data_IF_263678035223
#
_entry.id   IF_263678035223
#
_cell.length_a   1.000
_cell.length_b   1.000
_cell.length_c   1.000
_cell.angle_alpha   90.00
_cell.angle_beta   90.00
_cell.angle_gamma   90.00
#
_symmetry.space_group_name_H-M   'P 1'
#
loop_
_entity.id
_entity.type
_entity.pdbx_description
1 polymer ?
#
# COMPACT_ATOMS: atom_id res chain seq x y z
N UNK A 1 -1.47 24.48 5.16
CA UNK A 1 -0.35 23.31 4.80
C UNK A 1 -0.80 23.16 3.22
N UNK A 2 0.72 23.26 2.31
CA UNK A 2 0.72 23.23 1.24
C UNK A 2 0.95 21.46 0.92
N UNK A 3 0.32 20.85 0.30
CA UNK A 3 0.85 18.96 0.30
C UNK A 3 2.28 19.20 -0.18
N UNK A 4 3.22 19.78 -0.64
CA UNK A 4 4.80 19.72 -0.61
C UNK A 4 5.33 20.37 0.70
N UNK A 5 4.46 20.97 1.45
CA UNK A 5 5.20 21.00 3.24
C UNK A 5 5.49 19.73 3.29
N UNK A 6 3.84 18.92 3.66
CA UNK A 6 3.70 17.75 4.23
C UNK A 6 4.53 16.81 3.91
N UNK A 7 5.04 16.88 2.08
CA UNK A 7 5.77 15.40 2.13
C UNK A 7 7.50 16.13 1.78
N UNK A 8 7.79 17.28 1.80
CA UNK A 8 9.32 17.73 1.94
C UNK A 8 9.43 17.70 3.87
N UNK A 9 8.54 17.87 4.88
CA UNK A 9 8.76 17.70 6.39
C UNK A 9 8.50 15.89 6.31
N UNK A 10 8.17 15.45 5.58
CA UNK A 10 8.10 13.60 5.65
C UNK A 10 9.42 13.16 5.57
N UNK A 11 9.74 13.96 3.88
CA UNK A 11 11.41 13.26 3.74
C UNK A 11 11.92 13.75 4.83
N UNK A 12 12.59 15.13 5.27
CA UNK A 12 13.55 16.21 6.14
C UNK A 12 13.22 15.17 7.95
N UNK A 13 12.31 14.92 8.32
CA UNK A 13 11.79 13.91 9.36
C UNK A 13 12.51 12.70 9.57
N UNK A 14 12.23 11.86 8.31
CA UNK A 14 13.50 10.84 8.45
C UNK A 14 14.85 10.58 9.01
N UNK A 15 15.93 11.28 8.63
CA UNK A 15 17.16 12.17 9.19
C UNK A 15 17.22 12.64 10.68
N UNK A 16 15.63 13.71 10.55
CA UNK A 16 15.90 13.93 12.17
C UNK A 16 16.22 12.89 13.08
N UNK A 17 14.82 12.05 12.98
CA UNK A 17 14.50 11.08 14.00
C UNK A 17 15.77 9.59 14.15
N UNK A 18 16.29 10.13 12.96
CA UNK A 18 17.71 9.08 13.33
C UNK A 18 19.00 10.09 14.48
N UNK A 19 19.11 11.06 13.66
CA UNK A 19 19.84 11.57 14.80
C UNK A 19 19.21 11.87 16.25
N UNK A 20 18.34 12.36 16.09
CA UNK A 20 17.77 12.29 17.73
C UNK A 20 17.33 11.11 18.36
N UNK A 21 17.68 10.02 18.06
CA UNK A 21 17.84 8.51 18.36
C UNK A 21 18.98 7.99 18.51
N UNK A 22 20.37 8.50 17.65
CA UNK A 22 21.46 8.86 18.38
C UNK A 22 21.59 9.60 19.83
N UNK A 23 20.97 10.22 20.13
CA UNK A 23 21.08 10.84 21.28
C UNK A 23 20.27 10.80 22.35
N UNK A 24 18.58 10.04 22.23
CA UNK A 24 18.23 9.54 23.02
C UNK A 24 16.61 8.81 22.42
N UNK A 25 16.91 7.57 22.13
CA UNK A 25 15.70 6.31 20.94
C UNK A 25 14.80 6.78 21.34
N UNK A 26 14.12 6.61 22.76
CA UNK A 26 12.64 7.13 23.28
C UNK A 26 11.95 7.95 22.85
N UNK A 27 12.86 9.45 23.14
CA UNK A 27 12.42 10.87 22.49
C UNK A 27 12.08 10.71 21.03
N UNK A 28 13.02 10.07 20.23
CA UNK A 28 13.15 9.77 18.72
C UNK A 28 11.65 8.76 18.58
N UNK A 29 11.13 7.85 19.09
CA UNK A 29 10.03 7.28 18.78
C UNK A 29 9.36 8.14 19.26
N UNK A 30 8.83 8.78 20.35
CA UNK A 30 7.91 9.67 21.08
C UNK A 30 7.67 10.48 19.97
N UNK A 31 8.35 11.68 19.54
CA UNK A 31 8.43 12.14 18.57
C UNK A 31 7.94 11.98 16.87
N UNK A 32 8.54 10.64 16.75
CA UNK A 32 7.97 10.33 15.75
C UNK A 32 6.55 10.20 15.44
N UNK A 33 6.16 9.58 16.82
CA UNK A 33 4.59 9.09 17.18
C UNK A 33 3.72 10.30 17.30
N UNK A 34 4.38 11.72 17.68
CA UNK A 34 3.06 13.17 17.36
C UNK A 34 3.45 13.50 16.03
N UNK A 35 4.66 13.14 15.51
CA UNK A 35 4.50 13.48 14.27
C UNK A 35 3.51 12.58 13.18
N UNK A 36 3.57 11.44 12.90
CA UNK A 36 2.37 11.00 12.39
C UNK A 36 1.23 11.02 13.03
N UNK A 37 0.71 11.49 14.51
CA UNK A 37 -0.59 11.77 14.54
C UNK A 37 -0.98 13.09 14.05
N UNK A 38 0.22 14.02 13.81
CA UNK A 38 -0.19 15.30 13.59
C UNK A 38 -0.43 15.52 11.96
N UNK A 39 0.25 14.38 11.19
CA UNK A 39 0.58 14.39 9.69
C UNK A 39 -1.01 13.85 9.57
N UNK A 40 -1.31 12.54 10.37
CA UNK A 40 -3.01 12.44 10.13
C UNK A 40 -3.95 13.29 10.59
N UNK A 41 -3.87 13.75 11.23
CA UNK A 41 -4.58 15.03 12.38
C UNK A 41 -5.05 15.61 10.78
N UNK A 42 -4.02 16.60 10.83
CA UNK A 42 -3.62 17.38 9.24
C UNK A 42 -4.64 16.95 7.83
N UNK A 43 -3.64 15.89 7.27
CA UNK A 43 -4.76 15.04 6.12
C UNK A 43 -6.51 14.83 6.54
N UNK A 44 -6.99 14.14 7.21
CA UNK A 44 -8.24 13.97 7.71
C UNK A 44 -9.01 15.22 7.51
N UNK A 45 -8.87 16.14 8.76
CA UNK A 45 -9.77 17.10 8.92
C UNK A 45 -8.96 18.65 7.90
N UNK A 46 -8.02 18.88 7.05
CA UNK A 46 -7.80 19.79 6.30
C UNK A 46 -7.49 19.49 4.86
N UNK A 47 -7.02 17.80 4.57
CA UNK A 47 -7.01 17.26 3.14
C UNK A 47 -8.35 17.47 2.33
N UNK A 48 -9.68 17.47 2.80
CA UNK A 48 -10.92 17.75 2.44
C UNK A 48 -11.26 18.70 1.70
N UNK A 49 -10.45 19.76 2.20
CA UNK A 49 -11.44 21.13 1.52
C UNK A 49 -11.28 21.90 0.57
N UNK A 50 -11.06 20.74 -0.89
CA UNK A 50 -10.98 21.16 -2.27
C UNK A 50 -10.37 20.97 -2.62
N UNK A 51 -9.97 20.30 -4.33
CA UNK A 51 -9.10 19.68 -5.13
C UNK A 51 -7.76 21.14 -5.25
N UNK A 52 -6.46 20.69 -5.13
CA UNK A 52 -5.18 21.33 -5.69
C UNK A 52 -4.21 20.61 -6.03
N UNK A 53 -3.84 21.14 -6.52
CA UNK A 53 -3.01 20.84 -7.84
C UNK A 53 -1.35 21.46 -7.55
N UNK A 54 -0.11 20.86 -7.42
CA UNK A 54 0.93 21.23 -6.81
C UNK A 54 2.15 20.39 -7.75
N UNK A 55 2.85 21.47 -8.34
CA UNK A 55 4.23 20.67 -9.26
C UNK A 55 5.25 21.62 -8.43
N UNK A 56 6.42 20.56 -8.54
CA UNK A 56 7.91 20.93 -8.25
C UNK A 56 9.01 20.74 -9.78
N UNK A 57 8.93 21.17 -10.06
CA UNK A 57 9.85 21.09 -11.34
C UNK A 57 11.22 21.09 -11.10
N UNK A 58 12.04 19.95 -11.45
CA UNK A 58 13.30 19.76 -11.29
C UNK A 58 14.10 19.90 -12.64
N UNK A 59 13.55 19.00 -13.96
CA UNK A 59 14.17 19.85 -14.79
C UNK A 59 12.98 20.41 -15.91
N UNK A 60 13.17 20.98 -16.83
CA UNK A 60 12.25 21.30 -17.87
C UNK A 60 10.69 20.11 -18.68
N UNK A 61 11.73 18.65 -17.98
CA UNK A 61 10.63 17.35 -18.50
C UNK A 61 10.44 16.71 -17.40
N UNK A 62 11.11 16.72 -16.50
CA UNK A 62 11.10 16.28 -14.72
C UNK A 62 10.53 17.01 -13.41
N UNK A 63 8.79 16.66 -13.92
CA UNK A 63 8.20 17.55 -12.73
C UNK A 63 7.63 16.14 -11.80
N UNK A 64 7.44 16.75 -10.35
CA UNK A 64 7.08 15.89 -9.03
C UNK A 64 5.60 16.87 -8.86
N UNK A 65 3.76 16.38 -9.97
CA UNK A 65 3.17 16.34 -9.57
C UNK A 65 2.13 15.71 -8.64
N UNK A 66 1.42 16.86 -7.63
CA UNK A 66 0.84 16.33 -6.34
C UNK A 66 -0.72 16.84 -6.59
N UNK A 67 -1.34 16.13 -6.49
CA UNK A 67 -2.48 16.80 -6.30
C UNK A 67 -3.96 16.02 -4.81
N UNK A 68 -4.76 17.22 -4.02
CA UNK A 68 -5.24 16.77 -3.09
C UNK A 68 -6.79 16.77 -4.00
N UNK A 69 -7.04 15.01 -4.54
CA UNK A 69 -8.37 14.94 -4.72
C UNK A 69 -9.47 13.95 -3.90
N UNK A 70 -10.55 13.75 -3.39
CA UNK A 70 -11.42 13.43 -2.49
C UNK A 70 -10.69 11.57 -2.41
N UNK A 71 -10.12 11.45 -3.62
CA UNK A 71 -9.39 9.88 -4.07
C UNK A 71 -7.89 9.57 -3.36
N UNK A 72 -7.68 10.60 -3.18
CA UNK A 72 -6.36 11.14 -2.61
C UNK A 72 -6.59 11.18 -1.11
N UNK A 73 -7.52 12.08 -0.55
CA UNK A 73 -7.38 12.43 0.69
C UNK A 73 -8.49 10.83 1.35
N UNK A 74 -8.78 10.11 0.88
CA UNK A 74 -9.75 8.76 1.35
C UNK A 74 -7.79 7.62 1.57
N UNK A 75 -7.46 7.79 0.63
CA UNK A 75 -6.09 7.11 0.70
C UNK A 75 -5.26 7.68 1.69
N UNK A 76 -4.93 8.25 1.75
CA UNK A 76 -4.00 9.60 2.56
C UNK A 76 -4.56 9.08 4.17
N UNK A 77 -5.86 9.63 4.55
CA UNK A 77 -6.37 9.34 5.70
C UNK A 77 -6.20 7.79 6.15
N UNK A 78 -6.55 6.75 5.28
CA UNK A 78 -6.74 5.35 5.88
C UNK A 78 -5.23 5.10 5.84
N UNK A 79 -4.25 5.19 4.85
CA UNK A 79 -2.79 4.99 5.49
C UNK A 79 -1.98 6.10 6.74
N UNK A 80 -2.31 6.83 6.89
CA UNK A 80 -2.19 7.62 8.17
C UNK A 80 -2.77 7.15 9.13
N UNK A 81 -4.03 6.89 9.17
CA UNK A 81 -4.39 6.47 10.49
C UNK A 81 -3.86 5.17 10.87
N UNK A 82 -3.79 4.37 9.68
CA UNK A 82 -2.56 3.31 10.54
C UNK A 82 -1.15 3.37 10.92
N UNK A 83 -0.76 4.40 10.01
CA UNK A 83 0.72 4.33 10.97
C UNK A 83 1.15 5.31 11.32
N UNK A 84 0.22 5.98 11.96
CA UNK A 84 -0.14 6.95 13.26
C UNK A 84 -0.43 6.20 14.21
N UNK A 85 -1.86 4.88 14.31
CA UNK A 85 -2.07 4.12 15.16
C UNK A 85 -0.41 3.12 15.77
N UNK A 86 -0.03 3.01 14.37
CA UNK A 86 1.09 1.69 14.87
C UNK A 86 2.00 2.11 15.13
N UNK A 87 2.44 3.42 15.22
CA UNK A 87 3.57 4.51 15.97
C UNK A 87 3.47 4.72 17.19
N UNK A 88 2.10 4.40 17.25
CA UNK A 88 1.45 4.93 19.18
C UNK A 88 1.92 3.68 19.77
N UNK A 89 1.69 2.10 18.79
CA UNK A 89 1.27 0.74 19.80
C UNK A 89 2.99 0.43 19.76
N UNK A 90 3.99 0.79 18.76
CA UNK A 90 5.10 0.51 19.24
C UNK A 90 6.37 1.43 19.97
N UNK A 91 6.07 2.51 20.77
CA UNK A 91 6.11 2.95 21.82
C UNK A 91 7.27 2.37 23.10
N UNK A 92 6.61 0.92 23.66
CA UNK A 92 6.91 0.23 24.48
C UNK A 92 7.91 -0.47 23.68
N UNK A 93 8.04 -0.94 22.85
CA UNK A 93 8.59 -2.34 21.38
C UNK A 93 9.72 -1.52 21.58
N UNK A 94 10.77 -2.41 21.34
CA UNK A 94 12.51 -2.64 20.95
C UNK A 94 12.77 -1.50 20.20
N UNK A 95 13.42 -0.49 20.63
CA UNK A 95 13.83 0.81 20.08
C UNK A 95 15.13 0.57 19.41
N UNK A 96 15.18 0.99 17.61
CA UNK A 96 16.49 0.94 16.94
C UNK A 96 16.62 2.44 16.25
N UNK A 97 17.16 3.13 16.04
CA UNK A 97 17.45 4.33 15.06
C UNK A 97 17.64 3.79 13.88
N UNK A 98 18.22 2.37 13.21
CA UNK A 98 17.65 2.44 11.64
C UNK A 98 16.16 2.09 11.69
N UNK A 99 15.30 1.35 12.47
CA UNK A 99 14.05 1.17 12.29
C UNK A 99 12.92 2.53 12.29
N UNK A 100 13.30 3.35 12.99
CA UNK A 100 12.81 4.91 13.26
C UNK A 100 12.97 4.97 11.82
N UNK A 101 14.09 5.44 11.32
CA UNK A 101 14.94 5.79 10.07
C UNK A 101 13.64 5.26 8.86
N UNK A 102 13.93 3.99 9.26
CA UNK A 102 12.92 3.32 7.88
C UNK A 102 11.88 3.75 7.89
N UNK A 103 10.68 3.52 9.24
CA UNK A 103 9.47 3.81 9.05
C UNK A 103 9.33 5.02 8.88
N UNK A 104 9.93 6.14 8.90
CA UNK A 104 9.59 7.61 8.44
C UNK A 104 10.10 7.95 6.58
N UNK A 105 10.66 6.98 6.46
CA UNK A 105 11.00 6.62 4.93
C UNK A 105 9.61 5.90 4.27
N UNK A 106 9.15 4.94 4.85
CA UNK A 106 8.08 4.52 4.73
C UNK A 106 6.48 5.28 4.81
N UNK A 107 6.24 6.06 5.55
CA UNK A 107 5.72 7.12 5.92
C UNK A 107 5.76 8.29 4.61
N UNK A 108 6.86 9.01 4.61
CA UNK A 108 7.36 10.21 3.24
C UNK A 108 6.79 9.01 1.72
N UNK A 109 7.25 8.21 1.50
CA UNK A 109 7.10 7.42 0.27
C UNK A 109 5.45 6.89 0.36
N UNK A 110 4.60 6.52 1.26
CA UNK A 110 3.45 6.15 1.10
C UNK A 110 2.55 7.66 1.20
N UNK A 111 2.93 8.59 1.38
CA UNK A 111 2.16 9.76 1.48
C UNK A 111 2.45 10.25 0.03
N UNK A 112 3.60 10.33 -0.51
CA UNK A 112 4.13 11.25 -1.50
C UNK A 112 3.36 10.72 -3.08
N UNK A 113 3.22 8.90 -2.80
CA UNK A 113 2.87 8.12 -3.67
C UNK A 113 1.13 8.37 -3.67
N UNK A 114 0.61 8.44 -2.23
CA UNK A 114 -1.27 8.70 -2.63
C UNK A 114 -0.96 9.97 -3.08
N UNK A 115 -0.70 11.18 -3.08
CA UNK A 115 -1.01 12.60 -3.52
C UNK A 115 0.19 13.00 -5.00
N UNK A 116 0.26 11.28 -5.14
CA UNK A 116 0.78 11.56 -6.92
C UNK A 116 -0.27 11.98 -7.71
N UNK A 117 -0.14 12.62 -8.69
CA UNK A 117 -1.05 13.56 -9.80
C UNK A 117 -0.64 12.79 -11.25
N UNK A 118 0.77 12.26 -11.29
CA UNK A 118 1.00 11.60 -12.51
C UNK A 118 1.76 10.27 -12.17
N UNK A 119 2.02 9.65 -13.25
CA UNK A 119 2.72 7.97 -12.52
C UNK A 119 4.37 7.63 -12.13
N UNK A 120 4.93 9.06 -12.81
CA UNK A 120 6.28 9.22 -12.80
C UNK A 120 6.73 9.76 -10.87
N UNK A 121 5.88 10.60 -10.81
CA UNK A 121 5.67 10.33 -9.01
C UNK A 121 5.23 9.65 -7.95
N UNK A 122 4.41 8.79 -8.63
CA UNK A 122 3.49 7.91 -7.77
C UNK A 122 4.80 6.88 -8.04
N UNK A 123 5.61 6.71 -9.01
CA UNK A 123 6.65 5.57 -9.04
C UNK A 123 7.81 6.06 -8.27
N UNK A 124 8.41 7.27 -7.93
CA UNK A 124 9.77 7.41 -6.93
C UNK A 124 9.36 7.48 -5.61
N UNK A 125 8.08 7.89 -5.42
CA UNK A 125 7.44 7.94 -4.07
C UNK A 125 7.13 6.14 -3.75
N UNK A 126 6.26 5.32 -4.41
CA UNK A 126 6.29 3.87 -4.08
C UNK A 126 7.78 2.77 -4.40
N UNK A 127 9.00 3.40 -4.91
CA UNK A 127 10.06 2.77 -4.63
C UNK A 127 10.14 3.61 -3.29
N UNK A 128 10.71 4.35 -2.94
CA UNK A 128 11.20 4.80 -1.48
C UNK A 128 10.19 4.20 -0.16
N UNK A 129 9.18 3.97 -0.51
CA UNK A 129 8.54 3.09 0.52
C UNK A 129 8.85 1.82 0.38
N UNK A 130 8.96 0.90 -0.78
CA UNK A 130 9.32 -0.26 -1.11
C UNK A 130 11.23 -0.62 -0.64
N UNK A 131 11.72 0.47 -1.13
CA UNK A 131 13.24 -0.53 -0.45
C UNK A 131 13.46 -0.20 1.25
N UNK A 132 12.48 1.04 2.19
CA UNK A 132 12.55 1.24 3.06
C UNK A 132 11.86 -0.25 3.59
N UNK A 133 10.99 -0.50 3.33
CA UNK A 133 10.76 -2.23 3.62
C UNK A 133 11.20 -3.10 3.69
N UNK A 134 12.11 -2.95 2.95
CA UNK A 134 12.80 -4.52 2.62
C UNK A 134 13.91 -4.55 3.40
N UNK A 135 14.85 -3.00 3.61
CA UNK A 135 15.47 -3.00 4.87
C UNK A 135 14.42 -3.60 6.02
N UNK A 136 13.56 -3.06 6.35
CA UNK A 136 12.63 -3.42 7.22
C UNK A 136 12.84 -4.57 7.67
N UNK A 137 12.32 -5.46 6.70
CA UNK A 137 11.70 -6.98 6.73
C UNK A 137 13.42 -7.73 7.56
N UNK A 138 14.45 -7.66 7.09
CA UNK A 138 15.62 -7.92 7.23
C UNK A 138 16.33 -7.61 8.76
N UNK A 139 15.52 -6.92 9.79
CA UNK A 139 16.52 -6.38 10.77
C UNK A 139 16.22 -7.14 12.05
N UNK A 140 15.34 -8.43 12.53
CA UNK A 140 15.24 -8.62 12.85
C UNK A 140 14.70 -10.38 13.60
N UNK A 141 15.09 -10.61 12.29
CA UNK A 141 15.18 -12.56 12.41
C UNK A 141 16.67 -12.60 11.42
N UNK A 142 16.92 -13.83 11.72
CA UNK A 142 18.37 -14.23 11.58
C UNK A 142 17.91 -15.29 9.90
N UNK A 143 17.11 -15.11 9.56
CA UNK A 143 16.19 -16.47 8.65
C UNK A 143 15.58 -15.12 7.44
N UNK A 144 15.64 -14.17 7.83
CA UNK A 144 14.53 -13.35 6.74
C UNK A 144 15.16 -13.07 5.26
N UNK A 145 16.50 -13.03 5.75
CA UNK A 145 17.03 -12.71 4.04
C UNK A 145 16.06 -13.51 2.81
N UNK A 146 15.72 -14.70 2.80
CA UNK A 146 15.42 -15.73 1.63
C UNK A 146 13.91 -14.46 1.46
N UNK A 147 13.24 -14.56 2.32
CA UNK A 147 12.01 -13.42 2.32
C UNK A 147 11.99 -12.18 2.25
N UNK A 148 13.28 -11.31 2.18
CA UNK A 148 13.40 -10.21 1.44
C UNK A 148 13.42 -10.35 0.10
N UNK A 149 14.46 -11.08 -0.45
CA UNK A 149 14.71 -11.51 -1.60
C UNK A 149 13.54 -11.84 -2.41
N UNK A 150 12.52 -12.83 -1.78
CA UNK A 150 11.21 -13.05 -2.72
C UNK A 150 10.37 -11.69 -2.85
N UNK A 151 10.26 -10.73 -1.71
CA UNK A 151 9.98 -9.47 -1.46
C UNK A 151 10.67 -8.59 -2.84
N UNK A 152 11.72 -8.33 -2.46
CA UNK A 152 12.19 -7.87 -3.67
C UNK A 152 11.79 -7.96 -5.16
N UNK A 153 12.03 -9.32 -5.78
CA UNK A 153 12.19 -9.91 -6.63
C UNK A 153 10.47 -9.77 -7.22
N UNK A 154 9.41 -9.64 -6.75
CA UNK A 154 8.00 -9.52 -6.97
C UNK A 154 7.60 -8.26 -7.38
N UNK A 155 8.08 -7.35 -6.05
CA UNK A 155 8.20 -6.10 -5.96
C UNK A 155 8.49 -5.06 -7.07
N UNK A 156 10.17 -5.79 -7.66
CA UNK A 156 10.59 -5.45 -8.72
C UNK A 156 9.85 -6.15 -9.98
N UNK A 157 9.32 -7.09 -10.47
CA UNK A 157 8.46 -7.37 -11.61
C UNK A 157 7.40 -6.45 -11.55
N UNK A 158 6.44 -5.59 -10.38
CA UNK A 158 5.43 -4.42 -10.46
C UNK A 158 6.28 -3.61 -11.03
N UNK A 159 7.21 -2.73 -10.14
CA UNK A 159 7.67 -1.83 -10.27
C UNK A 159 7.97 -1.50 -12.05
N UNK A 160 8.82 -2.56 -12.40
CA UNK A 160 9.24 -2.34 -13.51
C UNK A 160 8.45 -2.36 -14.29
N UNK A 161 7.67 -3.24 -14.62
CA UNK A 161 6.26 -3.36 -15.22
C UNK A 161 5.30 -1.83 -15.15
N UNK A 162 5.62 -1.23 -14.31
CA UNK A 162 4.78 0.59 -14.21
C UNK A 162 5.67 0.93 -14.33
N UNK A 163 7.24 1.10 -14.46
CA UNK A 163 8.15 1.63 -15.34
C UNK A 163 7.84 1.52 -16.51
N UNK A 164 8.00 0.53 -17.58
CA UNK A 164 7.38 0.46 -18.61
C UNK A 164 6.54 1.17 -18.76
N UNK A 165 5.15 0.92 -18.44
CA UNK A 165 4.13 1.67 -19.03
C UNK A 165 4.26 3.26 -18.72
N UNK A 166 4.85 3.89 -17.83
CA UNK A 166 5.63 5.11 -17.91
C UNK A 166 6.33 5.75 -18.93
N UNK A 167 7.15 4.57 -19.64
CA UNK A 167 7.53 5.12 -20.67
C UNK A 167 6.80 4.93 -22.13
N UNK A 168 6.38 3.59 -22.20
CA UNK A 168 5.19 3.84 -23.50
C UNK A 168 4.40 4.67 -23.12
N UNK A 169 3.53 5.09 -21.92
CA UNK A 169 2.62 6.50 -21.64
C UNK A 169 3.25 7.64 -22.71
N UNK A 170 4.30 7.94 -21.98
CA UNK A 170 5.42 9.19 -22.71
C UNK A 170 5.93 9.15 -24.23
N UNK A 171 5.95 7.66 -24.54
CA UNK A 171 6.16 7.56 -26.33
C UNK A 171 5.05 7.50 -27.01
N UNK A 172 3.57 7.16 -26.21
CA UNK A 172 2.61 6.95 -27.13
C UNK A 172 1.80 8.38 -26.99
N UNK A 173 1.60 8.91 -25.89
CA UNK A 173 0.58 9.62 -25.55
C UNK A 173 1.45 11.34 -24.90
N UNK A 174 2.53 11.12 -24.91
CA UNK A 174 3.46 12.54 -24.70
C UNK A 174 3.29 13.29 -23.18
N UNK A 175 2.55 11.96 -22.54
CA UNK A 175 2.77 12.54 -21.03
C UNK A 175 2.44 11.09 -19.98
N UNK A 176 2.58 11.20 -19.00
CA UNK A 176 2.21 10.70 -17.69
C UNK A 176 1.41 11.37 -16.63
N UNK A 177 0.71 12.27 -16.44
CA UNK A 177 -0.55 12.91 -16.17
C UNK A 177 -1.72 12.30 -15.87
N UNK A 178 -2.00 11.74 -15.09
CA UNK A 178 -3.29 10.92 -14.87
C UNK A 178 -4.43 11.95 -15.68
N UNK A 179 -4.31 13.00 -15.58
CA UNK A 179 -5.38 13.49 -15.96
C UNK A 179 -5.58 13.70 -17.83
N UNK A 180 -3.95 14.36 -18.37
CA UNK A 180 -3.83 13.95 -19.54
C UNK A 180 -3.94 12.71 -20.23
N UNK A 181 -3.43 11.65 -19.56
CA UNK A 181 -3.46 9.73 -19.63
C UNK A 181 -5.14 9.22 -19.88
N UNK A 182 -5.90 10.15 -18.93
CA UNK A 182 -7.73 10.02 -19.24
C UNK A 182 -8.40 10.23 -20.40
N UNK A 183 -7.51 11.44 -21.34
CA UNK A 183 -8.31 12.20 -21.93
C UNK A 183 -7.33 11.40 -23.39
N UNK A 184 -6.30 11.14 -23.41
CA UNK A 184 -5.76 10.69 -24.89
C UNK A 184 -6.12 9.04 -24.78
N UNK A 185 -6.21 8.33 -23.76
CA UNK A 185 -5.64 7.39 -23.84
C UNK A 185 -6.85 6.29 -24.60
N UNK A 186 -8.22 6.67 -24.75
CA UNK A 186 -9.13 6.49 -25.18
C UNK A 186 -9.24 5.97 -26.98
N UNK A 187 -8.17 6.94 -27.99
CA UNK A 187 -7.90 7.27 -28.87
C UNK A 187 -6.76 6.89 -29.49
N UNK A 188 -6.19 5.81 -28.90
CA UNK A 188 -4.95 5.18 -29.01
C UNK A 188 -5.57 3.78 -29.65
N UNK A 189 -4.71 2.93 -30.55
CA UNK A 189 -4.85 1.64 -30.62
C UNK A 189 -5.25 0.54 -29.80
N UNK A 190 -6.32 -0.52 -29.56
CA UNK A 190 -6.60 -1.16 -28.68
C UNK A 190 -5.02 -2.08 -27.77
N UNK A 191 -4.43 -2.11 -28.94
CA UNK A 191 -2.70 -2.75 -28.19
C UNK A 191 -2.50 -1.98 -27.46
N UNK A 192 -2.32 -0.47 -27.58
CA UNK A 192 -1.48 0.51 -27.00
C UNK A 192 -1.92 0.38 -25.34
N UNK A 193 -3.90 0.48 -25.09
CA UNK A 193 -3.92 0.24 -24.19
C UNK A 193 -4.11 -1.00 -23.62
N UNK A 194 -4.27 -2.07 -23.75
CA UNK A 194 -3.89 -3.07 -23.62
C UNK A 194 -3.01 -3.35 -22.58
N UNK A 195 -1.74 -2.93 -23.53
CA UNK A 195 -0.36 -2.50 -23.10
C UNK A 195 -0.07 -2.10 -21.92
N UNK A 196 -0.65 -0.50 -21.56
CA UNK A 196 -0.85 0.21 -20.88
C UNK A 196 -1.59 -0.15 -19.13
N UNK A 197 -2.49 -1.00 -19.46
CA UNK A 197 -3.03 -1.59 -18.94
C UNK A 197 -2.91 -2.94 -18.30
N UNK A 198 -2.32 -3.95 -18.68
CA UNK A 198 -1.76 -5.00 -18.13
C UNK A 198 -0.52 -4.54 -17.77
N UNK A 199 0.18 -3.70 -17.86
CA UNK A 199 1.78 -3.34 -17.58
C UNK A 199 1.42 -2.47 -15.80
N UNK A 200 0.04 -1.44 -15.91
CA UNK A 200 -0.16 -1.43 -14.40
C UNK A 200 -0.73 -2.57 -13.79
N UNK A 201 -1.43 -3.54 -14.20
CA UNK A 201 -2.60 -4.52 -13.55
C UNK A 201 -1.08 -5.18 -12.87
N UNK A 202 -0.26 -5.70 -13.62
CA UNK A 202 0.48 -6.32 -13.29
C UNK A 202 1.61 -5.54 -11.46
N UNK A 203 1.47 -4.46 -11.87
CA UNK A 203 2.00 -3.72 -10.42
C UNK A 203 1.00 -3.75 -9.34
N UNK A 204 -0.51 -3.59 -9.92
CA UNK A 204 -1.20 -3.84 -8.67
C UNK A 204 -1.41 -4.89 -8.47
N UNK A 205 -0.98 -6.13 -9.28
CA UNK A 205 -1.25 -7.82 -8.33
C UNK A 205 0.07 -7.91 -7.69
N UNK A 206 1.16 -7.24 -8.16
CA UNK A 206 2.30 -7.11 -7.17
C UNK A 206 2.28 -6.37 -5.60
N UNK A 207 1.72 -5.66 -5.55
CA UNK A 207 1.91 -4.91 -4.11
C UNK A 207 0.75 -5.45 -3.31
N UNK A 208 -0.46 -5.49 -3.86
CA UNK A 208 -2.03 -6.21 -3.23
C UNK A 208 -1.68 -7.10 -2.70
N UNK A 209 -0.53 -7.52 -2.97
CA UNK A 209 -0.23 -9.55 -3.10
C UNK A 209 -1.62 -10.32 -3.49
N UNK A 210 -1.57 -9.95 -4.53
CA UNK A 210 -3.12 -10.81 -5.17
C UNK A 210 -2.60 -12.09 -6.15
N UNK A 211 -2.99 -12.98 -6.31
CA UNK A 211 -3.32 -14.16 -6.97
C UNK A 211 -2.92 -13.05 -8.62
N UNK A 212 -1.92 -13.86 -9.42
CA UNK A 212 -0.67 -15.00 -9.03
C UNK A 212 0.40 -14.34 -8.20
N UNK A 213 0.45 -12.98 -8.10
CA UNK A 213 2.10 -12.43 -7.37
C UNK A 213 2.08 -12.27 -5.69
N UNK A 214 1.14 -13.10 -5.09
CA UNK A 214 0.53 -12.99 -3.82
C UNK A 214 1.97 -13.85 -2.99
N UNK A 215 2.73 -14.77 -3.26
CA UNK A 215 3.73 -15.68 -2.62
C UNK A 215 4.73 -14.75 -1.54
N UNK A 216 4.86 -13.55 -2.28
CA UNK A 216 5.55 -13.06 -0.92
C UNK A 216 5.29 -12.43 0.48
N UNK A 217 4.06 -12.25 0.40
CA UNK A 217 3.55 -12.11 1.81
C UNK A 217 2.87 -12.52 2.72
N UNK A 218 3.44 -13.87 2.69
CA UNK A 218 3.40 -14.53 4.04
C UNK A 218 5.04 -14.91 5.02
N UNK A 219 6.11 -14.94 3.95
CA UNK A 219 7.43 -14.50 4.20
C UNK A 219 7.77 -13.11 4.59
N UNK A 220 7.25 -12.20 4.06
CA UNK A 220 7.82 -11.03 4.67
C UNK A 220 6.61 -10.30 6.22
N UNK A 221 5.77 -11.23 6.36
CA UNK A 221 4.92 -10.65 7.38
C UNK A 221 5.49 -11.68 9.09
N UNK A 222 6.07 -13.05 8.17
CA UNK A 222 6.40 -13.57 9.28
C UNK A 222 8.02 -13.62 9.79
N UNK A 223 8.34 -12.60 8.73
CA UNK A 223 10.09 -12.43 8.75
C UNK A 223 9.84 -10.93 9.57
N UNK A 224 9.16 -9.97 9.06
CA UNK A 224 9.39 -8.17 9.35
C UNK A 224 8.84 -8.29 10.99
N UNK A 225 9.73 -7.22 11.69
CA UNK A 225 9.38 -6.76 13.32
C UNK A 225 7.72 -6.21 13.13
N UNK A 226 7.17 -6.81 13.78
CA UNK A 226 5.96 -6.86 14.76
C UNK A 226 5.32 -5.24 14.76
N UNK A 227 6.30 -4.69 14.88
CA UNK A 227 5.80 -2.95 14.78
C UNK A 227 5.71 -2.41 13.42
N UNK A 228 6.16 -3.16 12.67
CA UNK A 228 6.44 -2.99 11.15
C UNK A 228 4.90 -3.50 9.78
N UNK A 229 4.61 -5.13 10.86
CA UNK A 229 3.44 -5.66 9.75
C UNK A 229 2.59 -4.96 10.04
N UNK A 230 1.91 -4.18 10.49
CA UNK A 230 0.24 -3.27 11.02
C UNK A 230 0.32 -2.28 9.50
N UNK A 231 1.99 -2.02 9.16
CA UNK A 231 1.84 -0.73 8.15
C UNK A 231 1.98 -1.40 7.13
N UNK A 232 2.70 -2.64 6.94
CA UNK A 232 2.91 -3.23 5.41
C UNK A 232 1.80 -3.97 5.12
N UNK A 233 0.43 -4.15 5.77
CA UNK A 233 -0.79 -4.89 5.28
C UNK A 233 -1.65 -4.07 5.37
N UNK A 234 -2.28 -3.08 6.40
CA UNK A 234 -3.36 -2.33 6.35
C UNK A 234 -2.87 -0.85 5.81
N UNK A 235 -1.61 -0.45 5.56
CA UNK A 235 -1.07 0.78 4.66
C UNK A 235 -0.58 0.69 3.35
N UNK A 236 0.59 -0.31 3.15
CA UNK A 236 1.39 -0.53 1.66
C UNK A 236 0.43 -1.11 0.73
N UNK A 237 -0.22 -2.27 1.26
CA UNK A 237 -1.14 -2.95 0.38
C UNK A 237 -1.81 -1.59 0.12
N UNK A 238 -2.47 -0.50 0.36
CA UNK A 238 -3.54 0.30 0.02
C UNK A 238 -3.17 1.19 -1.10
N UNK A 239 -1.70 1.23 -1.50
CA UNK A 239 -1.65 1.92 -2.13
C UNK A 239 -1.64 1.29 -3.59
N UNK A 240 -1.73 -0.38 -3.71
CA UNK A 240 -2.07 -1.47 -4.58
C UNK A 240 -3.72 -1.01 -5.25
N UNK A 241 -4.12 -0.60 -4.35
CA UNK A 241 -6.07 -0.25 -3.90
C UNK A 241 -5.67 0.91 -4.71
N UNK A 242 -4.93 1.72 -4.70
CA UNK A 242 -5.12 3.27 -4.72
C UNK A 242 -4.96 3.50 -6.42
N UNK A 243 -3.84 2.69 -6.97
CA UNK A 243 -3.44 2.61 -8.21
C UNK A 243 -4.89 2.16 -9.27
N UNK A 244 -5.31 0.65 -8.60
CA UNK A 244 -6.44 0.23 -9.16
C UNK A 244 -7.57 0.98 -9.16
N UNK A 245 -8.22 2.00 -8.40
CA UNK A 245 -8.84 2.58 -8.34
C UNK A 245 -8.73 4.08 -9.19
N UNK A 246 -7.33 4.30 -9.35
CA UNK A 246 -6.77 5.14 -10.42
C UNK A 246 -7.38 4.48 -11.74
N UNK A 247 -6.87 3.27 -12.02
CA UNK A 247 -7.20 2.85 -13.19
C UNK A 247 -8.70 2.18 -13.61
N UNK A 248 -9.35 2.46 -12.75
CA UNK A 248 -11.03 2.21 -12.99
C UNK A 248 -11.94 3.36 -13.21
N UNK A 249 -11.53 4.48 -12.25
CA UNK A 249 -12.25 5.85 -12.23
C UNK A 249 -11.45 6.80 -13.10
N UNK A 250 -9.90 7.03 -12.41
CA UNK A 250 -9.11 8.30 -13.16
C UNK A 250 -9.00 8.00 -14.73
N UNK A 251 -8.35 6.35 -15.07
CA UNK A 251 -8.49 6.30 -16.23
C UNK A 251 -9.26 5.24 -16.51
N UNK A 252 -10.41 5.71 -16.97
CA UNK A 252 -11.82 4.88 -16.89
C UNK A 252 -12.08 3.80 -17.95
N UNK A 253 -11.55 2.29 -17.19
CA UNK A 253 -11.32 1.34 -17.87
C UNK A 253 -12.16 1.00 -18.59
N UNK A 254 -13.97 0.96 -17.85
CA UNK A 254 -14.79 0.55 -18.15
C UNK A 254 -15.33 1.26 -19.72
N UNK A 255 -14.85 2.37 -19.96
CA UNK A 255 -14.84 3.20 -21.32
C UNK A 255 -13.76 2.90 -22.38
N UNK A 256 -12.96 3.09 -21.85
CA UNK A 256 -11.62 2.00 -22.77
C UNK A 256 -11.69 1.09 -23.03
N UNK A 257 -12.09 0.08 -22.60
CA UNK A 257 -12.57 -0.74 -22.94
C UNK A 257 -14.12 -1.10 -23.34
N UNK A 258 -14.90 -0.16 -23.16
CA UNK A 258 -16.22 -0.62 -23.64
C UNK A 258 -16.28 -0.82 -24.65
N UNK A 259 -15.80 -0.74 -26.29
CA UNK A 259 -15.86 -1.26 -27.70
C UNK A 259 -15.45 -3.02 -27.20
N UNK A 260 -14.90 -3.60 -26.47
CA UNK A 260 -14.43 -4.74 -26.51
C UNK A 260 -15.63 -5.46 -25.97
N UNK A 261 -15.85 -7.17 -26.26
CA UNK A 261 -16.80 -8.16 -25.88
C UNK A 261 -17.27 -8.11 -24.19
N UNK A 262 -17.85 -7.64 -24.38
CA UNK A 262 -18.38 -7.93 -22.85
C UNK A 262 -18.95 -9.54 -22.46
N UNK A 263 -18.60 -9.53 -20.91
CA UNK A 263 -19.05 -10.89 -20.75
C UNK A 263 -19.76 -10.44 -19.34
N UNK A 264 -20.95 -10.91 -18.74
CA UNK A 264 -22.27 -10.80 -18.19
C UNK A 264 -22.21 -8.83 -17.67
N UNK A 265 -22.20 -8.30 -19.06
CA UNK A 265 -22.24 -6.56 -18.77
C UNK A 265 -21.09 -6.06 -18.05
N UNK A 266 -19.80 -6.23 -17.93
CA UNK A 266 -18.53 -6.21 -18.13
C UNK A 266 -17.48 -6.56 -19.19
N UNK A 267 -16.59 -5.10 -19.71
CA UNK A 267 -15.62 -5.64 -20.79
C UNK A 267 -14.66 -7.08 -19.99
N UNK A 268 -14.26 -7.60 -21.24
CA UNK A 268 -13.94 -8.95 -20.92
C UNK A 268 -12.38 -8.76 -20.20
N UNK A 269 -11.76 -7.36 -20.41
CA UNK A 269 -10.52 -6.99 -19.95
C UNK A 269 -10.53 -6.93 -18.27
N UNK A 270 -11.05 -6.57 -18.20
CA UNK A 270 -12.17 -5.91 -16.51
C UNK A 270 -13.02 -7.85 -16.11
N UNK A 271 -13.46 -8.24 -16.58
CA UNK A 271 -13.99 -9.42 -16.30
C UNK A 271 -12.93 -10.62 -15.93
N UNK A 272 -11.58 -10.15 -16.76
CA UNK A 272 -10.28 -11.12 -16.44
C UNK A 272 -9.36 -10.64 -14.98
N UNK A 273 -9.72 -9.44 -14.74
CA UNK A 273 -8.84 -8.68 -13.73
C UNK A 273 -9.43 -9.25 -12.85
N UNK A 274 -11.44 -9.36 -12.47
CA UNK A 274 -11.91 -9.45 -11.63
C UNK A 274 -11.93 -11.10 -11.42
N UNK A 275 -11.48 -12.14 -12.27
CA UNK A 275 -11.53 -13.13 -11.80
C UNK A 275 -10.25 -13.85 -11.43
N UNK A 276 -9.19 -12.74 -11.64
CA UNK A 276 -7.61 -12.67 -10.90
C UNK A 276 -8.50 -12.78 -8.84
N UNK A 277 -9.18 -11.70 -8.89
CA UNK A 277 -9.56 -11.25 -7.96
C UNK A 277 -10.54 -12.31 -7.08
N UNK A 278 -10.98 -13.19 -7.81
CA UNK A 278 -12.32 -14.20 -7.19
C UNK A 278 -10.98 -15.48 -6.67
N UNK A 279 -10.01 -15.46 -7.83
CA UNK A 279 -9.05 -16.62 -7.59
C UNK A 279 -8.27 -16.20 -6.24
N UNK A 280 -8.21 -15.05 -6.02
CA UNK A 280 -7.06 -14.86 -5.07
C UNK A 280 -8.14 -14.97 -3.57
N UNK A 281 -9.04 -15.09 -3.61
CA UNK A 281 -9.94 -15.04 -2.49
C UNK A 281 -9.88 -16.32 -1.74
N UNK A 282 -10.40 -17.34 -2.85
CA UNK A 282 -9.87 -18.85 -2.32
C UNK A 282 -8.85 -19.21 -2.26
N UNK A 283 -7.55 -18.68 -3.10
CA UNK A 283 -6.41 -18.94 -2.66
C UNK A 283 -5.88 -18.78 -0.99
N UNK A 284 -6.02 -17.31 -1.00
CA UNK A 284 -6.16 -16.89 -0.07
C UNK A 284 -6.56 -17.44 1.10
N UNK A 285 -7.98 -18.05 0.79
CA UNK A 285 -8.64 -18.30 2.32
C UNK A 285 -8.12 -19.84 3.11
N UNK A 286 -8.09 -20.05 1.92
CA UNK A 286 -7.16 -22.19 2.00
C UNK A 286 -6.00 -22.35 2.21
N UNK A 287 -5.34 -21.04 1.97
CA UNK A 287 -3.57 -21.63 2.17
C UNK A 287 -4.14 -20.58 4.24
N UNK A 288 -4.92 -19.95 4.24
CA UNK A 288 -4.83 -19.26 5.77
C UNK A 288 -5.12 -19.92 6.56
N UNK A 289 -6.45 -21.04 6.26
CA UNK A 289 -7.18 -22.08 7.33
C UNK A 289 -5.33 -23.28 7.87
N UNK A 290 -4.54 -23.55 6.73
CA UNK A 290 -3.45 -24.71 7.16
C UNK A 290 -2.25 -23.75 7.78
N UNK A 291 -2.42 -22.58 8.73
CA UNK A 291 -1.53 -21.59 8.76
C UNK A 291 -1.37 -21.90 10.41
N UNK A 292 -0.11 -22.16 10.75
CA UNK A 292 -0.16 -22.86 12.12
C UNK A 292 0.45 -20.92 13.00
N UNK A 293 1.20 -20.46 12.20
CA UNK A 293 1.53 -19.10 12.44
C UNK A 293 0.52 -17.73 12.39
N UNK A 294 0.74 -17.36 13.34
CA UNK A 294 -0.25 -16.14 13.41
C UNK A 294 -0.34 -15.66 12.57
N UNK A 295 0.75 -14.85 12.45
CA UNK A 295 1.21 -13.93 11.12
C UNK A 295 1.08 -14.11 9.57
N UNK A 296 1.36 -15.52 9.34
CA UNK A 296 1.20 -16.25 8.29
C UNK A 296 -0.75 -16.59 7.64
N UNK A 297 -1.19 -16.26 9.02
CA UNK A 297 -2.86 -16.54 8.90
C UNK A 297 -3.27 -15.10 8.25
N UNK A 298 -2.94 -14.37 9.30
CA UNK A 298 -3.44 -13.16 8.37
C UNK A 298 -2.64 -12.40 7.37
N UNK A 299 -1.43 -13.04 7.13
CA UNK A 299 -1.06 -13.03 5.60
C UNK A 299 -1.33 -12.83 4.56
N UNK A 300 -1.63 -14.45 4.55
CA UNK A 300 -3.07 -15.19 3.49
C UNK A 300 -4.48 -14.86 3.94
N UNK A 301 -4.57 -14.05 4.55
CA UNK A 301 -5.96 -13.39 5.03
C UNK A 301 -5.60 -12.21 4.26
N UNK A 302 -5.13 -11.27 4.54
CA UNK A 302 -4.67 -10.03 3.28
C UNK A 302 -4.65 -10.72 1.72
N UNK A 303 -4.13 -11.71 1.71
CA UNK A 303 -4.32 -12.23 0.17
C UNK A 303 -5.62 -12.22 -0.35
N UNK A 304 -6.55 -12.44 0.32
CA UNK A 304 -7.90 -13.25 0.10
C UNK A 304 -8.88 -11.74 0.32
N UNK A 305 -8.85 -10.70 1.19
CA UNK A 305 -9.25 -9.68 1.04
C UNK A 305 -8.89 -8.73 -0.06
N UNK A 306 -7.42 -9.14 -0.44
CA UNK A 306 -7.25 -8.07 -1.26
C UNK A 306 -8.16 -8.71 -3.21
N UNK A 307 -8.23 -9.60 -2.41
CA UNK A 307 -8.88 -10.23 -4.00
C UNK A 307 -10.67 -9.56 -3.86
N UNK A 308 -10.87 -9.34 -2.63
CA UNK A 308 -12.06 -8.47 -2.51
C UNK A 308 -12.31 -7.38 -3.26
N UNK A 309 -11.26 -6.90 -2.86
CA UNK A 309 -11.38 -5.74 -3.57
C UNK A 309 -10.71 -5.81 -5.01
N UNK A 310 -9.89 -6.01 -5.63
CA UNK A 310 -9.70 -6.57 -7.16
C UNK A 310 -10.98 -7.11 -7.87
N UNK A 311 -11.80 -7.34 -7.12
CA UNK A 311 -12.86 -8.40 -7.51
C UNK A 311 -14.22 -6.76 -8.11
N UNK A 312 -14.29 -6.16 -6.78
CA UNK A 312 -15.17 -5.34 -6.89
C UNK A 312 -15.07 -4.22 -7.46
N UNK A 313 -13.71 -3.85 -7.38
CA UNK A 313 -13.32 -2.73 -8.39
C UNK A 313 -13.00 -2.97 -9.63
N UNK A 314 -12.94 -4.27 -10.27
CA UNK A 314 -12.80 -4.56 -11.94
C UNK A 314 -14.57 -5.12 -12.50
N UNK A 315 -15.21 -5.59 -11.47
CA UNK A 315 -16.59 -5.47 -11.98
C UNK A 315 -17.40 -3.85 -12.02
N UNK A 316 -16.74 -3.25 -11.24
CA UNK A 316 -16.75 -1.63 -11.38
C UNK A 316 -18.90 -1.56 -11.29
N UNK A 317 -19.24 -0.35 -11.62
CA UNK A 317 -20.47 0.17 -10.89
C UNK A 317 -20.72 0.35 -9.50
N UNK A 318 -21.14 1.66 -9.60
CA UNK A 318 -21.76 2.21 -8.29
C UNK A 318 -21.89 1.64 -7.15
N UNK A 319 -22.80 0.43 -6.89
CA UNK A 319 -22.66 -0.63 -5.96
C UNK A 319 -21.24 -1.25 -5.57
N UNK A 320 -20.56 -1.74 -6.96
CA UNK A 320 -19.07 -2.36 -6.47
C UNK A 320 -18.28 -1.53 -6.43
N UNK A 321 -18.10 -0.41 -6.57
CA UNK A 321 -17.11 0.64 -6.42
C UNK A 321 -17.32 1.27 -4.91
N UNK A 322 -18.65 1.52 -4.54
CA UNK A 322 -18.35 1.87 -3.28
C UNK A 322 -18.39 0.37 -2.31
N UNK A 323 -18.61 -0.23 -2.38
CA UNK A 323 -18.30 -2.02 -1.69
C UNK A 323 -17.07 -2.23 -1.92
N UNK A 324 -16.58 -1.81 -2.75
CA UNK A 324 -14.65 -2.06 -2.99
C UNK A 324 -14.06 -0.74 -1.95
N UNK A 325 -14.20 0.06 -2.38
CA UNK A 325 -14.01 1.17 -1.52
C UNK A 325 -14.12 0.89 0.23
N UNK A 326 -15.13 0.82 0.64
CA UNK A 326 -15.45 0.49 2.10
C UNK A 326 -14.74 -0.87 2.62
N UNK A 327 -14.58 -2.12 1.92
CA UNK A 327 -13.33 -2.71 1.82
C UNK A 327 -12.13 -2.65 1.96
N UNK A 328 -11.94 -1.82 1.13
CA UNK A 328 -10.28 -0.87 1.11
C UNK A 328 -10.75 -0.57 3.06
N UNK A 329 -11.07 0.29 3.40
CA UNK A 329 -10.88 0.91 4.68
C UNK A 329 -11.40 -0.22 5.85
N UNK A 330 -12.37 -1.20 5.73
CA UNK A 330 -12.14 -1.86 6.54
C UNK A 330 -11.42 -3.56 6.89
N UNK A 331 -10.80 -3.55 5.68
CA UNK A 331 -9.34 -4.40 5.66
C UNK A 331 -8.33 -3.73 5.54
N UNK A 332 -8.09 -2.16 5.89
CA UNK A 332 -7.01 -2.11 6.10
C UNK A 332 -6.89 -2.07 8.34
N UNK A 333 -8.29 -1.25 8.41
CA UNK A 333 -8.52 -1.24 9.73
C UNK A 333 -8.35 -2.63 10.90
N UNK A 334 -9.27 -3.83 10.03
CA UNK A 334 -8.96 -5.12 10.59
C UNK A 334 -7.45 -5.68 10.12
N UNK A 335 -6.56 -5.69 9.33
CA UNK A 335 -5.48 -6.28 9.46
C UNK A 335 -5.07 -5.42 10.18
N UNK A 336 -4.48 -4.02 10.39
CA UNK A 336 -3.60 -3.56 11.40
C UNK A 336 -3.75 -3.49 12.82
N UNK A 337 -5.47 -3.55 13.00
CA UNK A 337 -5.44 -4.29 14.59
C UNK A 337 -5.34 -5.47 14.59
N UNK A 338 -5.25 -6.71 14.27
CA UNK A 338 -5.11 -7.65 14.35
C UNK A 338 -3.77 -8.12 14.09
N UNK A 339 -2.82 -7.43 13.44
CA UNK A 339 -1.23 -7.58 13.36
C UNK A 339 -0.61 -6.82 15.04
N UNK A 340 -1.32 -6.04 15.32
CA UNK A 340 -1.08 -4.87 16.63
C UNK A 340 -1.33 -5.76 17.52
N UNK A 341 -2.91 -6.70 17.48
CA UNK A 341 -2.96 -7.60 18.59
C UNK A 341 -2.07 -9.03 18.31
N UNK A 342 -1.31 -9.52 17.58
CA UNK A 342 -1.14 -10.35 17.70
C UNK A 342 0.20 -10.16 17.74
N UNK A 343 0.87 -8.73 17.42
CA UNK A 343 2.20 -8.14 17.85
C UNK A 343 2.47 -8.30 20.18
N UNK A 344 1.34 -7.81 20.24
CA UNK A 344 1.41 -7.61 21.76
C UNK A 344 1.22 -9.14 22.45
N UNK A 345 0.58 -10.29 21.79
CA UNK A 345 0.64 -11.33 21.98
C UNK A 345 1.89 -12.07 21.91
N UNK A 346 2.44 -11.94 20.93
CA UNK A 346 3.96 -12.21 20.82
C UNK A 346 5.20 -11.38 21.82
N UNK A 347 4.78 -10.53 22.12
CA UNK A 347 5.47 -9.75 23.22
C UNK A 347 5.33 -10.06 24.47
N UNK A 348 4.12 -11.11 24.65
CA UNK A 348 4.27 -11.45 26.14
C UNK A 348 4.29 -12.58 26.08
N UNK A 349 4.31 -13.80 25.14
CA UNK A 349 4.45 -15.02 25.22
C UNK A 349 5.80 -15.43 24.11
N UNK A 350 6.31 -14.55 23.69
CA UNK A 350 7.84 -14.89 22.59
C UNK A 350 7.31 -16.33 21.84
N UNK A 351 5.69 -16.27 20.99
CA UNK A 351 5.93 -16.88 20.20
C UNK A 351 4.49 -16.48 19.44
N UNK A 352 4.73 -17.27 17.93
CA UNK A 352 3.90 -16.65 16.85
C UNK A 352 2.63 -18.10 16.26
N UNK A 353 3.37 -18.80 17.12
CA UNK A 353 2.86 -20.65 16.61
C UNK A 353 1.89 -20.60 17.63
N UNK A 354 0.54 -20.65 16.74
CA UNK A 354 -0.91 -20.61 17.68
C UNK A 354 -1.39 -21.84 18.46
N UNK A 355 -0.54 -23.21 18.39
CA UNK A 355 -0.27 -24.43 18.86
C UNK A 355 0.74 -24.10 20.14
N UNK A 356 1.13 -23.20 20.18
CA UNK A 356 1.87 -23.01 21.67
C UNK A 356 0.95 -22.13 22.40
N UNK A 357 -0.04 -21.82 22.17
CA UNK A 357 -1.25 -20.80 22.80
C UNK A 357 -2.19 -21.19 23.10
N UNK A 358 -2.97 -20.44 24.49
CA UNK A 358 -4.03 -21.35 25.13
C UNK A 358 -4.08 -20.05 26.28
N UNK A 359 -5.76 -20.32 26.39
CA UNK A 359 -6.14 -19.29 27.17
C UNK A 359 -6.23 -18.07 27.38
N UNK A 360 -6.10 -17.29 26.27
CA UNK A 360 -5.31 -16.39 26.07
C UNK A 360 -6.52 -14.59 26.84
N UNK A 361 -8.01 -15.58 26.14
CA UNK A 361 -9.19 -14.49 26.30
C UNK A 361 -9.16 -15.12 27.94
N UNK A 362 -8.63 -15.29 29.08
CA UNK A 362 -8.29 -14.88 30.64
C UNK A 362 -6.86 -14.29 30.65
N UNK A 363 -6.27 -14.39 30.23
CA UNK A 363 -4.44 -13.79 30.61
C UNK A 363 -4.75 -12.62 29.88
N UNK A 364 -5.21 -12.38 28.47
CA UNK A 364 -4.89 -10.82 27.86
C UNK A 364 -6.44 -10.68 27.15
N UNK A 365 -7.38 -10.31 28.51
CA UNK A 365 -8.75 -10.18 28.14
C UNK A 365 -8.94 -8.94 27.07
N UNK A 366 -7.88 -8.33 26.85
CA UNK A 366 -7.99 -6.74 25.72
C UNK A 366 -7.52 -6.67 24.98
N UNK A 367 -6.81 -8.01 24.94
CA UNK A 367 -6.46 -8.43 23.51
C UNK A 367 -6.54 -9.36 22.86
N UNK A 368 -7.27 -9.74 23.38
CA UNK A 368 -8.08 -11.41 22.69
C UNK A 368 -9.59 -11.13 22.84
#
# INVERSE_FOLDING_TARGET
>A
MNILFLIAASLFAAPLFFLVSKLKKNAAYVAYAAFQIFIFVYVFFWGGSGASYEVVGITGRLNFNFSMTPVNWFFASIVMLIISTTAVFMLPLKKSSVKVFLLSLVTAGAIGAVFSADFLTLMIFWEISTWASLILIIQDKEKSTGEAIKYAAIAAVGSYSMLFAIFYMDSRLGTVEFSSVALKIESQPIGVQLTIFTALAIMVLAKMGTFPLHTWLRGSHSSAPDEFSPILSGGLTKLGGFLLLTMTIVLPSFKVFGTLPLFNGVPIVNYGFALLGGISIVVGTVMAIRMEDAKELIAFSTVSNSGYIVLALSIGGTYATAGGMMHILNHAMASAAMFMAIAAVAYRTRTTKMHEMGGLIVKMPVTF
#
